data_IF_326678994940
#
_entry.id   IF_326678994940
#
_cell.length_a   1.000
_cell.length_b   1.000
_cell.length_c   1.000
_cell.angle_alpha   90.00
_cell.angle_beta   90.00
_cell.angle_gamma   90.00
#
_symmetry.space_group_name_H-M   'P 1'
#
loop_
_entity.id
_entity.type
_entity.pdbx_description
1 polymer ?
#
# COMPACT_ATOMS: atom_id res chain seq x y z
N UNK A 1 12.00 -12.68 -40.66
CA UNK A 1 13.70 -13.02 -39.85
C UNK A 1 14.50 -11.88 -39.12
N UNK A 2 13.43 -11.27 -38.08
CA UNK A 2 14.38 -10.22 -37.24
C UNK A 2 13.72 -10.88 -35.76
N UNK A 3 13.59 -11.57 -35.30
CA UNK A 3 12.92 -11.98 -34.00
C UNK A 3 14.03 -12.88 -33.04
N UNK A 4 15.13 -12.91 -33.80
CA UNK A 4 16.09 -13.67 -32.89
C UNK A 4 17.47 -13.34 -32.14
N UNK A 5 17.19 -11.86 -31.57
CA UNK A 5 17.90 -10.88 -30.68
C UNK A 5 17.32 -10.45 -29.36
N UNK A 6 16.46 -11.20 -28.76
CA UNK A 6 15.70 -11.17 -27.55
C UNK A 6 15.00 -12.27 -27.20
N UNK A 7 15.26 -13.44 -26.77
CA UNK A 7 14.77 -15.22 -26.92
C UNK A 7 13.93 -15.20 -25.65
N UNK A 8 13.50 -14.18 -24.80
CA UNK A 8 12.59 -14.27 -23.90
C UNK A 8 12.00 -13.43 -23.57
N UNK A 9 10.96 -13.28 -24.27
CA UNK A 9 9.69 -12.17 -23.53
C UNK A 9 8.59 -13.01 -23.45
N UNK A 10 8.18 -13.76 -21.97
CA UNK A 10 7.06 -14.20 -21.83
C UNK A 10 6.30 -12.98 -21.86
N UNK A 11 5.31 -12.65 -22.93
CA UNK A 11 4.15 -11.56 -22.82
C UNK A 11 3.04 -12.28 -22.34
N UNK A 12 3.74 -11.91 -20.60
CA UNK A 12 2.35 -12.64 -20.18
C UNK A 12 1.00 -11.35 -20.33
N UNK A 13 -0.49 -11.96 -20.27
CA UNK A 13 -1.04 -11.41 -20.56
C UNK A 13 -1.61 -10.57 -19.79
N UNK A 14 -1.27 -9.17 -19.88
CA UNK A 14 -1.62 -8.26 -18.85
C UNK A 14 -3.40 -7.65 -18.41
N UNK A 15 -3.82 -8.91 -19.09
CA UNK A 15 -5.57 -8.40 -19.23
C UNK A 15 -5.77 -8.64 -17.56
N UNK A 16 -5.59 -9.62 -17.14
CA UNK A 16 -5.79 -9.68 -15.32
C UNK A 16 -5.59 -8.49 -14.42
N UNK A 17 -4.56 -8.14 -14.38
CA UNK A 17 -3.87 -6.99 -14.69
C UNK A 17 -5.04 -5.06 -14.65
N UNK A 18 -5.07 -5.16 -15.74
CA UNK A 18 -5.75 -4.25 -16.62
C UNK A 18 -7.32 -4.48 -16.23
N UNK A 19 -8.49 -5.65 -16.31
CA UNK A 19 -9.50 -6.00 -15.79
C UNK A 19 -9.48 -5.56 -14.18
N UNK A 20 -8.73 -5.64 -13.31
CA UNK A 20 -8.57 -5.54 -12.15
C UNK A 20 -8.53 -3.75 -11.77
N UNK A 21 -7.61 -3.31 -12.45
CA UNK A 21 -7.43 -2.06 -12.40
C UNK A 21 -8.61 -1.17 -13.23
N UNK A 22 -9.43 -1.48 -13.94
CA UNK A 22 -10.21 -1.00 -14.51
C UNK A 22 -11.79 -0.86 -13.73
N UNK A 23 -11.52 -1.96 -13.51
CA UNK A 23 -13.14 -2.62 -12.17
C UNK A 23 -12.90 -1.63 -11.27
N UNK A 24 -11.90 -2.12 -10.76
CA UNK A 24 -11.41 -0.78 -9.14
C UNK A 24 -11.49 0.42 -9.31
N UNK A 25 -10.65 0.91 -10.01
CA UNK A 25 -11.22 2.41 -10.67
C UNK A 25 -12.73 3.10 -10.61
N UNK A 26 -13.34 2.00 -11.69
CA UNK A 26 -14.53 2.13 -11.75
C UNK A 26 -15.52 2.36 -10.39
N UNK A 27 -14.99 1.33 -9.29
CA UNK A 27 -15.92 1.05 -7.92
C UNK A 27 -15.45 2.49 -7.43
N UNK A 28 -14.39 2.46 -6.99
CA UNK A 28 -13.89 3.64 -6.33
C UNK A 28 -14.65 5.23 -6.72
N UNK A 29 -14.14 5.16 -8.30
CA UNK A 29 -15.24 6.79 -8.89
C UNK A 29 -16.70 6.46 -8.58
N UNK A 30 -17.50 5.28 -8.54
CA UNK A 30 -18.66 5.49 -8.33
C UNK A 30 -19.08 5.74 -7.06
N UNK A 31 -18.31 5.25 -6.32
CA UNK A 31 -18.60 5.30 -4.48
C UNK A 31 -18.28 6.70 -3.97
N UNK A 32 -17.83 7.29 -5.06
CA UNK A 32 -17.16 9.02 -5.07
C UNK A 32 -18.20 10.48 -5.59
N UNK A 33 -19.18 9.57 -6.90
CA UNK A 33 -19.74 9.76 -7.20
C UNK A 33 -21.28 9.96 -6.26
N UNK A 34 -21.24 8.73 -5.75
CA UNK A 34 -22.70 8.41 -4.99
C UNK A 34 -22.20 9.71 -3.04
N UNK A 35 -21.32 10.00 -3.27
CA UNK A 35 -20.73 10.65 -1.68
C UNK A 35 -20.36 9.70 -0.90
N UNK A 36 -20.36 8.31 -1.06
CA UNK A 36 -19.80 7.01 -0.24
C UNK A 36 -18.18 7.34 -0.28
N UNK A 37 -17.79 8.41 0.62
CA UNK A 37 -15.86 9.12 0.59
C UNK A 37 -15.59 7.53 1.52
N UNK A 38 -15.75 7.49 3.01
CA UNK A 38 -15.13 6.36 3.22
C UNK A 38 -15.06 5.17 2.91
N UNK A 39 -16.17 4.70 2.59
CA UNK A 39 -16.29 3.30 1.32
C UNK A 39 -15.34 3.69 0.50
N UNK A 40 -15.57 4.78 -0.17
CA UNK A 40 -14.41 5.19 -1.76
C UNK A 40 -13.29 4.39 -1.24
N UNK A 41 -12.82 5.19 0.14
CA UNK A 41 -11.10 5.35 0.90
C UNK A 41 -10.84 4.11 0.94
N UNK A 42 -11.43 3.09 1.62
CA UNK A 42 -10.96 1.77 1.84
C UNK A 42 -11.50 0.88 0.63
N UNK A 43 -11.64 1.07 -0.78
CA UNK A 43 -12.14 0.82 -1.82
C UNK A 43 -10.57 0.80 -2.45
N UNK A 44 -10.21 1.96 -2.40
CA UNK A 44 -9.09 2.66 -3.45
C UNK A 44 -7.48 2.51 -2.37
N UNK A 45 -7.68 1.94 -1.11
CA UNK A 45 -6.81 1.44 0.09
C UNK A 45 -6.57 -0.09 -0.29
N UNK A 46 -7.39 -0.79 -1.05
CA UNK A 46 -7.02 -2.13 -1.31
C UNK A 46 -6.79 -2.36 -2.66
N UNK A 47 -7.49 -1.37 -3.46
CA UNK A 47 -6.95 -1.26 -5.05
C UNK A 47 -5.24 -1.09 -5.36
N UNK A 48 -5.12 0.01 -4.88
CA UNK A 48 -3.57 0.11 -5.36
C UNK A 48 -2.53 -1.49 -4.73
N UNK A 49 -2.74 -1.82 -3.31
CA UNK A 49 -2.04 -3.12 -2.92
C UNK A 49 -2.58 -4.27 -3.87
N UNK A 50 -3.47 -5.02 -4.50
CA UNK A 50 -4.05 -5.61 -5.28
C UNK A 50 -4.00 -5.65 -6.92
N UNK A 51 -3.74 -4.79 -7.48
CA UNK A 51 -3.34 -4.10 -8.59
C UNK A 51 -1.79 -4.07 -8.91
N UNK A 52 -0.77 -3.42 -7.85
CA UNK A 52 0.32 -4.13 -7.91
C UNK A 52 1.11 -5.57 -7.66
N UNK A 53 0.40 -5.86 -6.79
CA UNK A 53 0.57 -7.52 -6.43
C UNK A 53 0.56 -8.29 -7.96
N UNK A 54 -0.89 -8.04 -8.65
CA UNK A 54 -1.07 -8.26 -9.71
C UNK A 54 0.10 -8.02 -10.93
N UNK A 55 0.00 -7.07 -10.99
CA UNK A 55 0.72 -6.67 -11.79
C UNK A 55 2.72 -7.36 -11.51
N UNK A 56 2.69 -7.18 -10.51
CA UNK A 56 4.17 -7.89 -9.95
C UNK A 56 4.33 -9.80 -10.74
N UNK A 57 2.92 -10.14 -10.51
CA UNK A 57 2.76 -11.38 -10.71
C UNK A 57 2.70 -11.68 -12.23
N UNK A 58 1.94 -10.45 -13.02
CA UNK A 58 1.57 -10.75 -14.14
C UNK A 58 2.71 -10.71 -15.50
N UNK A 59 3.57 -9.90 -14.60
CA UNK A 59 5.17 -9.57 -15.21
C UNK A 59 6.20 -10.57 -15.41
N UNK A 60 5.95 -11.68 -14.36
CA UNK A 60 6.64 -13.05 -14.19
C UNK A 60 8.19 -12.32 -14.04
N UNK A 61 8.07 -11.67 -13.20
CA UNK A 61 9.28 -10.88 -12.68
C UNK A 61 9.76 -12.42 -11.84
N UNK A 62 9.70 -13.10 -11.66
CA UNK A 62 10.10 -14.23 -10.69
C UNK A 62 9.91 -15.79 -11.30
N UNK A 63 10.56 -16.11 -12.64
CA UNK A 63 10.29 -17.40 -13.50
C UNK A 63 10.65 -18.62 -12.59
N UNK A 64 10.68 -18.58 -11.28
CA UNK A 64 10.41 -19.64 -10.25
C UNK A 64 10.03 -19.57 -9.23
N UNK A 65 9.32 -18.57 -8.77
CA UNK A 65 8.88 -18.28 -6.67
C UNK A 65 8.10 -19.04 -6.35
N UNK A 66 7.89 -19.51 -5.24
CA UNK A 66 6.29 -20.04 -4.97
C UNK A 66 5.58 -19.20 -4.30
N UNK A 67 4.41 -18.99 -4.88
CA UNK A 67 2.80 -18.24 -4.03
C UNK A 67 3.22 -17.73 -2.78
N UNK A 68 3.32 -18.69 -1.99
CA UNK A 68 3.53 -18.98 -0.60
C UNK A 68 4.28 -17.46 -0.03
N UNK A 69 5.94 -17.17 -0.69
CA UNK A 69 6.12 -16.43 -0.71
C UNK A 69 5.95 -14.53 -0.48
N UNK A 70 5.38 -14.77 -1.93
CA UNK A 70 4.12 -13.51 -2.05
C UNK A 70 3.27 -13.34 -0.83
N UNK A 71 2.16 -13.98 -0.48
CA UNK A 71 1.59 -13.95 0.47
C UNK A 71 1.92 -13.87 1.61
N UNK A 72 3.03 -14.42 2.01
CA UNK A 72 3.84 -14.00 3.26
C UNK A 72 4.47 -12.63 3.38
N UNK A 73 4.91 -12.17 2.04
CA UNK A 73 5.35 -10.88 2.01
C UNK A 73 4.36 -9.63 2.37
N UNK A 74 3.23 -9.84 1.45
CA UNK A 74 2.13 -9.60 1.53
C UNK A 74 1.74 -9.27 2.82
N UNK A 75 1.35 -10.20 3.67
CA UNK A 75 0.87 -10.53 4.81
C UNK A 75 1.40 -9.43 5.79
N UNK A 76 3.28 -9.70 5.75
CA UNK A 76 3.53 -8.93 6.55
C UNK A 76 3.68 -7.85 6.90
N UNK A 77 3.44 -7.28 5.22
CA UNK A 77 3.17 -5.71 4.94
C UNK A 77 1.74 -4.93 5.40
N UNK A 78 0.87 -6.01 5.30
CA UNK A 78 -0.41 -6.09 5.42
C UNK A 78 -0.90 -6.07 7.24
N UNK A 79 -0.01 -6.76 7.73
CA UNK A 79 0.04 -7.00 9.32
C UNK A 79 0.47 -6.00 10.10
N UNK A 80 1.95 -5.36 9.70
CA UNK A 80 2.33 -4.25 9.97
C UNK A 80 2.40 -2.94 9.81
N UNK A 81 1.65 -2.95 8.71
CA UNK A 81 0.66 -1.92 8.34
C UNK A 81 -0.59 -1.59 9.27
N UNK A 82 -1.72 -2.27 9.18
CA UNK A 82 -2.41 -2.29 10.30
C UNK A 82 -2.12 -1.92 12.25
N UNK A 83 -1.20 -3.13 12.28
CA UNK A 83 -0.45 -2.63 13.69
C UNK A 83 0.04 -1.20 13.65
N UNK A 84 0.60 -0.57 12.89
CA UNK A 84 1.19 0.92 12.88
C UNK A 84 0.38 1.73 12.48
N UNK A 85 -1.21 1.69 12.06
CA UNK A 85 -2.26 2.27 12.19
C UNK A 85 -2.88 2.64 13.76
N UNK A 86 -3.12 1.34 13.69
CA UNK A 86 -4.16 1.23 15.18
C UNK A 86 -3.01 1.80 16.20
N UNK A 87 -1.82 1.82 15.92
CA UNK A 87 -0.84 2.31 16.86
C UNK A 87 -0.99 4.16 16.98
N UNK A 88 -0.95 4.37 16.19
CA UNK A 88 -0.54 6.10 15.87
C UNK A 88 -2.58 6.50 16.10
N UNK A 89 -3.29 5.51 15.76
CA UNK A 89 -4.74 6.00 16.05
C UNK A 89 -4.67 6.12 17.67
N UNK A 90 -4.21 5.20 18.54
CA UNK A 90 -4.43 4.87 19.74
C UNK A 90 -3.48 6.80 20.55
N UNK A 91 -2.47 6.56 19.89
CA UNK A 91 -1.51 7.87 20.26
C UNK A 91 -2.28 8.93 20.32
N UNK A 92 -2.93 9.17 19.51
CA UNK A 92 -4.09 10.49 18.98
C UNK A 92 -4.68 10.52 20.20
N UNK A 93 -5.57 9.26 20.16
CA UNK A 93 -6.65 9.51 21.42
C UNK A 93 -6.25 9.80 22.84
N UNK A 94 -5.07 9.53 23.32
CA UNK A 94 -3.91 9.58 24.24
C UNK A 94 -3.90 11.27 24.89
N UNK A 95 -3.97 12.26 23.64
CA UNK A 95 -4.02 13.74 24.21
C UNK A 95 -5.59 14.41 23.97
N UNK A 96 -5.89 13.81 24.72
CA UNK A 96 -7.22 14.87 25.10
C UNK A 96 -6.91 16.30 25.72
N UNK A 97 -6.39 16.38 26.51
CA UNK A 97 -5.50 17.34 27.83
C UNK A 97 -5.12 18.78 27.03
N UNK A 98 -5.26 18.92 25.95
CA UNK A 98 -4.79 20.51 25.49
C UNK A 98 -3.56 21.32 25.39
N UNK A 99 -2.93 20.77 25.87
CA UNK A 99 -1.42 21.16 25.93
C UNK A 99 -0.94 21.44 24.78
N UNK A 100 -1.12 21.38 24.01
CA UNK A 100 -0.53 21.51 22.16
C UNK A 100 0.66 20.36 22.57
N UNK A 101 1.58 19.83 21.36
CA UNK A 101 2.20 19.14 20.82
C UNK A 101 3.24 20.02 20.67
N UNK A 102 4.24 20.03 21.75
CA UNK A 102 5.39 20.53 21.68
C UNK A 102 6.09 20.58 20.30
N UNK A 103 6.88 21.54 19.83
CA UNK A 103 7.53 21.33 18.16
C UNK A 103 8.83 20.36 18.18
N UNK A 104 9.35 20.11 19.18
CA UNK A 104 10.37 18.76 19.04
C UNK A 104 9.61 17.59 19.01
N UNK A 105 8.16 17.50 19.84
CA UNK A 105 7.79 16.33 19.91
C UNK A 105 6.63 16.08 18.39
N UNK A 106 6.25 17.35 17.55
CA UNK A 106 5.94 16.99 16.45
C UNK A 106 6.99 17.19 15.40
N UNK A 107 8.13 17.18 15.35
CA UNK A 107 9.62 16.86 14.90
C UNK A 107 9.80 15.75 14.95
N UNK A 108 10.08 15.32 16.21
CA UNK A 108 10.22 13.71 16.77
C UNK A 108 9.42 12.64 15.90
N UNK A 109 8.36 13.03 15.97
CA UNK A 109 6.79 12.22 15.71
C UNK A 109 7.06 12.10 14.09
N UNK A 110 7.56 13.11 13.59
CA UNK A 110 6.86 13.85 12.22
C UNK A 110 8.29 12.28 11.60
N UNK A 111 9.04 12.06 12.14
CA UNK A 111 10.45 11.81 11.70
C UNK A 111 10.49 10.66 12.16
N UNK A 112 9.83 10.04 13.40
CA UNK A 112 9.99 8.87 13.94
C UNK A 112 9.10 7.89 12.95
N UNK A 113 7.43 8.44 12.98
CA UNK A 113 6.92 7.53 11.82
C UNK A 113 7.43 7.07 10.68
N UNK A 114 7.45 7.93 10.07
CA UNK A 114 8.39 7.23 8.60
C UNK A 114 9.27 6.41 8.74
N UNK A 115 10.39 6.41 9.68
CA UNK A 115 11.55 5.72 9.75
C UNK A 115 10.99 4.08 10.23
N UNK A 116 10.27 4.36 11.25
CA UNK A 116 9.77 3.11 11.67
C UNK A 116 9.17 2.45 10.55
N UNK A 117 7.88 3.07 10.29
CA UNK A 117 6.97 3.12 8.97
C UNK A 117 7.75 1.81 7.61
N UNK A 118 8.83 2.68 7.25
CA UNK A 118 9.92 2.01 6.16
C UNK A 118 10.89 1.06 6.52
N UNK A 119 11.26 1.15 8.16
CA UNK A 119 11.57 -0.33 8.57
C UNK A 119 10.93 -1.64 8.56
N UNK A 120 9.86 -1.41 9.09
CA UNK A 120 8.68 -2.42 8.92
C UNK A 120 8.21 -2.75 7.87
N UNK A 121 7.79 -2.17 6.67
CA UNK A 121 8.02 -2.10 5.39
C UNK A 121 8.57 -3.23 4.92
N UNK A 122 10.42 -2.81 4.79
CA UNK A 122 11.53 -3.51 4.63
C UNK A 122 12.10 -4.99 5.24
N UNK A 123 11.84 -4.97 6.96
CA UNK A 123 11.70 -6.18 7.69
C UNK A 123 11.26 -7.44 7.41
N UNK A 124 10.21 -7.56 6.75
CA UNK A 124 9.82 -8.47 6.06
C UNK A 124 10.40 -9.67 5.22
N UNK A 125 10.59 -8.63 4.25
CA UNK A 125 11.32 -8.66 3.06
C UNK A 125 12.96 -9.25 3.48
N UNK A 126 13.49 -8.56 4.60
CA UNK A 126 14.58 -8.79 4.65
C UNK A 126 15.14 -10.51 5.07
N UNK A 127 14.10 -10.71 5.80
CA UNK A 127 14.27 -12.36 6.66
C UNK A 127 14.43 -13.01 5.25
N UNK A 128 14.07 -12.93 4.07
CA UNK A 128 14.29 -13.93 2.62
C UNK A 128 15.32 -13.53 2.23
N UNK A 129 16.30 -12.49 2.32
CA UNK A 129 17.48 -12.41 1.37
C UNK A 129 18.93 -13.47 1.85
N UNK A 130 18.54 -14.08 2.95
CA UNK A 130 19.73 -15.35 3.29
C UNK A 130 19.43 -16.20 2.32
N UNK A 131 18.09 -16.67 1.66
CA UNK A 131 18.02 -17.94 0.95
C UNK A 131 18.34 -17.74 -0.41
N UNK A 132 19.38 -18.47 -0.59
CA UNK A 132 20.15 -18.69 -2.05
C UNK A 132 19.16 -18.46 -3.39
N UNK A 133 17.69 -18.75 -3.61
CA UNK A 133 16.84 -19.08 -4.26
C UNK A 133 16.28 -17.66 -4.49
N UNK A 134 16.94 -16.66 -3.66
CA UNK A 134 16.03 -14.91 -3.72
C UNK A 134 16.70 -13.81 -3.68
N UNK A 135 18.26 -14.47 -4.69
CA UNK A 135 19.42 -13.58 -4.73
C UNK A 135 19.47 -12.80 -5.46
N UNK A 136 18.45 -12.55 -6.75
CA UNK A 136 18.69 -11.13 -7.24
C UNK A 136 18.07 -9.88 -6.73
N UNK A 137 18.94 -9.26 -7.39
CA UNK A 137 18.35 -7.81 -6.55
C UNK A 137 16.74 -7.49 -7.20
N UNK A 138 16.02 -7.66 -8.23
CA UNK A 138 15.04 -7.67 -8.79
C UNK A 138 14.20 -8.44 -7.81
N UNK A 139 14.30 -9.54 -7.01
CA UNK A 139 13.70 -10.14 -6.28
C UNK A 139 13.79 -9.54 -4.75
N UNK A 140 14.32 -9.08 -4.15
CA UNK A 140 14.36 -7.90 -3.32
C UNK A 140 13.52 -6.66 -3.59
N UNK A 141 13.46 -6.31 -4.62
CA UNK A 141 12.72 -4.79 -4.41
C UNK A 141 11.65 -5.16 -5.03
N UNK A 142 11.04 -6.31 -5.52
CA UNK A 142 9.67 -6.76 -5.59
C UNK A 142 8.73 -7.32 -4.26
N UNK A 143 9.82 -7.95 -3.15
CA UNK A 143 9.27 -8.11 -1.86
C UNK A 143 9.20 -7.09 -1.42
N UNK A 144 9.93 -5.90 -1.26
CA UNK A 144 9.99 -4.73 -1.06
C UNK A 144 9.20 -4.17 -0.97
N UNK A 145 8.67 -3.44 -2.69
CA UNK A 145 8.02 -3.07 -3.35
C UNK A 145 6.38 -3.99 -2.71
N UNK A 146 6.34 -5.21 -2.52
CA UNK A 146 4.92 -5.53 -2.35
C UNK A 146 4.69 -5.39 -1.01
N UNK A 147 5.22 -5.59 0.18
CA UNK A 147 5.21 -5.44 1.43
C UNK A 147 5.06 -3.95 1.81
N UNK A 148 5.54 -2.89 1.34
CA UNK A 148 5.09 -1.44 1.17
C UNK A 148 4.22 -1.06 0.85
N UNK A 149 3.23 -1.37 -0.36
CA UNK A 149 1.72 -1.25 -0.32
C UNK A 149 0.66 -1.85 0.38
N UNK A 150 1.12 -3.41 0.67
CA UNK A 150 0.30 -3.70 1.45
C UNK A 150 0.30 -2.78 3.37
N UNK A 151 1.81 -2.54 3.36
CA UNK A 151 1.49 -1.79 4.39
C UNK A 151 0.47 -0.75 4.52
N UNK A 152 1.21 0.23 3.62
CA UNK A 152 0.64 1.56 3.05
C UNK A 152 -1.23 0.98 3.34
N UNK A 153 -1.73 0.42 2.42
CA UNK A 153 -2.90 -0.19 2.55
C UNK A 153 -3.76 -0.33 3.97
N UNK A 154 -3.12 -1.21 4.11
CA UNK A 154 -3.62 -1.49 6.10
C UNK A 154 -3.18 -0.44 6.56
N UNK A 155 -2.57 0.55 6.67
CA UNK A 155 -2.35 1.40 7.52
C UNK A 155 -3.65 2.27 7.24
N UNK A 156 -3.70 2.92 5.72
CA UNK A 156 -5.20 3.74 5.49
C UNK A 156 -6.43 3.44 6.33
N UNK A 157 -6.04 1.49 6.09
CA UNK A 157 -7.42 1.28 6.44
C UNK A 157 -7.82 1.33 7.72
N UNK A 158 -7.11 1.11 8.53
CA UNK A 158 -6.84 0.89 10.34
C UNK A 158 -6.93 2.35 10.77
N UNK A 159 -6.46 3.70 10.09
CA UNK A 159 -6.14 4.83 10.50
C UNK A 159 -8.04 5.43 9.80
N UNK A 160 -8.63 4.97 9.07
CA UNK A 160 -9.75 5.10 8.52
C UNK A 160 -10.89 4.36 9.38
N UNK A 161 -11.16 3.86 10.03
CA UNK A 161 -12.33 3.21 11.17
C UNK A 161 -12.89 4.19 11.54
N UNK A 162 -12.32 5.62 12.36
CA UNK A 162 -13.49 6.86 12.84
C UNK A 162 -14.51 7.10 12.32
N UNK A 163 -13.94 7.07 10.51
CA UNK A 163 -14.58 8.31 9.93
C UNK A 163 -16.06 7.03 9.30
N UNK A 164 -16.25 6.33 10.10
CA UNK A 164 -17.31 5.72 9.58
C UNK A 164 -18.96 6.08 11.02
N UNK A 165 -18.03 6.81 12.14
CA UNK A 165 -18.46 7.44 12.73
C UNK A 165 -19.51 8.57 13.05
N UNK A 166 -19.07 8.97 11.42
CA UNK A 166 -19.97 10.23 10.82
C UNK A 166 -20.92 10.06 10.10
N UNK A 167 -20.89 8.83 10.07
CA UNK A 167 -21.75 8.02 8.83
C UNK A 167 -21.19 7.71 7.23
N UNK A 168 -21.94 7.39 6.64
CA UNK A 168 -21.30 7.18 4.95
C UNK A 168 -21.44 8.06 4.33
N UNK A 169 -22.15 9.24 3.91
CA UNK A 169 -22.02 10.30 3.30
C UNK A 169 -21.68 11.24 4.29
N UNK A 170 -19.86 11.32 5.43
CA UNK A 170 -20.09 12.81 5.96
C UNK A 170 -19.98 13.92 5.28
N UNK A 171 -20.62 15.16 6.17
CA UNK A 171 -20.98 16.13 5.62
C UNK A 171 -18.80 16.63 5.17
N UNK A 172 -19.18 18.12 4.87
CA UNK A 172 -17.45 18.71 4.01
C UNK A 172 -17.26 19.21 2.46
N UNK A 173 -16.38 19.36 2.28
CA UNK A 173 -16.02 20.00 0.98
C UNK A 173 -15.36 18.60 0.31
N UNK A 174 -16.35 18.65 -1.11
CA UNK A 174 -16.05 17.18 -2.00
C UNK A 174 -14.48 17.14 -2.22
N UNK A 175 -13.99 18.59 -2.92
CA UNK A 175 -12.70 18.51 -3.29
C UNK A 175 -11.60 17.74 -2.12
N UNK A 176 -11.75 18.16 -0.75
CA UNK A 176 -11.18 17.50 0.02
C UNK A 176 -11.44 15.96 -0.03
N UNK A 177 -12.26 15.61 0.22
CA UNK A 177 -12.61 14.05 -0.36
C UNK A 177 -11.88 13.57 -0.81
N UNK A 178 -12.03 14.19 -2.26
CA UNK A 178 -11.23 13.92 -3.21
C UNK A 178 -9.82 13.74 -3.42
N UNK A 179 -8.96 15.20 -2.44
CA UNK A 179 -7.62 15.49 -2.57
C UNK A 179 -7.15 14.22 -1.67
N UNK A 180 -8.26 13.55 -0.29
CA UNK A 180 -8.36 12.53 0.61
C UNK A 180 -7.60 11.44 -0.42
N UNK A 181 -8.69 10.84 -1.10
CA UNK A 181 -8.41 10.06 -1.83
C UNK A 181 -7.00 9.48 -2.70
N UNK A 182 -6.92 10.53 -3.67
CA UNK A 182 -6.12 10.61 -4.07
C UNK A 182 -4.80 10.41 -3.74
N UNK A 183 -4.49 10.98 -2.54
CA UNK A 183 -3.10 11.14 -1.70
C UNK A 183 -2.99 9.92 -1.12
N UNK A 184 -4.18 9.51 -0.28
CA UNK A 184 -3.59 7.89 0.86
C UNK A 184 -4.23 7.14 0.08
N UNK A 185 -4.92 6.48 -0.84
CA UNK A 185 -5.62 6.02 -1.78
C UNK A 185 -4.91 5.06 -3.29
N UNK A 186 -3.99 6.21 -3.32
CA UNK A 186 -2.99 6.24 -4.42
C UNK A 186 -1.80 6.90 -4.70
N UNK A 187 -1.31 7.86 -4.15
CA UNK A 187 0.24 8.64 -3.97
C UNK A 187 1.06 8.07 -3.00
N UNK A 188 0.68 7.94 -1.69
CA UNK A 188 0.99 7.18 -0.63
C UNK A 188 1.68 5.78 -1.27
N UNK A 189 0.57 4.79 -1.03
CA UNK A 189 1.25 3.46 -1.73
C UNK A 189 2.36 3.37 -2.95
N UNK A 190 2.00 4.06 -4.04
CA UNK A 190 3.53 4.62 -4.88
C UNK A 190 4.06 4.68 -4.79
N UNK A 191 4.53 5.77 -3.67
CA UNK A 191 5.49 6.21 -3.21
C UNK A 191 6.41 5.08 -2.25
N UNK A 192 5.73 4.06 -1.68
CA UNK A 192 6.13 3.57 -0.41
C UNK A 192 6.74 2.66 -0.96
N UNK A 193 6.19 1.78 -2.22
CA UNK A 193 6.50 1.06 -3.49
C UNK A 193 7.60 0.93 -3.99
N UNK A 194 8.35 2.50 -4.51
CA UNK A 194 8.97 3.16 -4.95
C UNK A 194 10.16 3.19 -3.85
N UNK A 195 10.01 3.44 -2.74
CA UNK A 195 10.87 3.95 -2.06
C UNK A 195 11.49 2.38 -1.55
N UNK A 196 10.49 1.52 -1.08
CA UNK A 196 11.27 0.04 -0.47
C UNK A 196 11.73 -0.80 -1.63
N UNK A 197 11.41 -0.64 -3.28
CA UNK A 197 11.71 -1.48 -4.10
C UNK A 197 13.01 -0.88 -4.97
N UNK A 198 13.71 0.16 -4.45
CA UNK A 198 14.80 0.72 -4.84
C UNK A 198 15.78 0.52 -4.26
#
# INVERSE_FOLDING_TARGET
MVSTLFPQLPRDDLTAFRSILLFGVVVVVALGVVGLFPVALLAAAVLVPVVMVTYLYDVDVYEDEPLRVYILTFAWGAASGAMMGLALRALVDLDPLGSGPDAGFILARGAFVPLVSGALMVAGPLVLLPYKRFNDVLDGATFGATSAVAFVGAQVIAQSIDLFSAGLQPGGDTLLWIARLLIHGVALPLVAAGAAGA
#
